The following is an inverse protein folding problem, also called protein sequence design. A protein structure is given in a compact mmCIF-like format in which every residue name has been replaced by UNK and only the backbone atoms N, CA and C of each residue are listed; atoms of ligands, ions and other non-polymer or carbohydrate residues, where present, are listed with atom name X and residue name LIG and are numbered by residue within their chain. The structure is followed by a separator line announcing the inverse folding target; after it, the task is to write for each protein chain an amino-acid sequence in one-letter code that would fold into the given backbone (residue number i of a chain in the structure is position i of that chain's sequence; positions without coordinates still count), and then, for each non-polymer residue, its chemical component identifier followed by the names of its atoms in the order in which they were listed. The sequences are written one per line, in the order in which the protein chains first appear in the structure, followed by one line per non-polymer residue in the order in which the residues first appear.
data_IF_394704647968
#
_entry.id   IF_394704647968
#
_cell.length_a   1.000
_cell.length_b   1.000
_cell.length_c   1.000
_cell.angle_alpha   90.00
_cell.angle_beta   90.00
_cell.angle_gamma   90.00
#
_symmetry.space_group_name_H-M   'P 1'
#
loop_
_entity.id
_entity.type
_entity.pdbx_description
1 polymer ?
#
# COMPACT_ATOMS: atom_id res chain seq x y z
N UNK A 1 1.12 5.00 -24.47
CA UNK A 1 1.20 5.16 -23.35
C UNK A 1 1.07 3.46 -22.43
N UNK A 2 1.97 3.09 -22.07
CA UNK A 2 1.29 1.56 -21.33
C UNK A 2 0.95 2.01 -20.05
N UNK A 3 -0.37 1.85 -19.28
CA UNK A 3 -1.11 2.46 -18.36
C UNK A 3 -0.29 1.55 -17.24
N UNK A 4 0.77 2.19 -16.43
CA UNK A 4 1.54 1.03 -15.56
C UNK A 4 0.40 1.00 -14.18
N UNK A 5 0.89 -0.54 -14.09
CA UNK A 5 0.26 -0.39 -12.47
C UNK A 5 0.22 0.76 -11.41
N UNK A 6 -0.92 0.55 -10.55
CA UNK A 6 -0.39 1.36 -9.26
C UNK A 6 -0.22 0.56 -8.71
N UNK A 7 0.53 0.70 -7.09
CA UNK A 7 0.49 -0.31 -5.92
C UNK A 7 0.43 0.89 -4.42
N UNK A 8 -1.14 0.12 -4.01
CA UNK A 8 -1.70 1.45 -2.80
C UNK A 8 -1.15 0.69 -1.87
N UNK A 9 -0.41 1.44 -0.60
CA UNK A 9 -0.05 0.98 0.78
C UNK A 9 -0.63 1.72 1.58
N UNK A 10 -1.25 1.16 2.58
CA UNK A 10 -2.11 2.16 3.89
C UNK A 10 -1.18 1.27 4.91
N UNK A 11 -1.00 2.74 6.06
CA UNK A 11 -0.37 1.85 7.07
C UNK A 11 -1.55 2.10 8.24
N UNK A 12 -2.89 2.70 8.25
CA UNK A 12 -3.81 2.72 8.94
C UNK A 12 -3.64 4.20 9.68
N UNK A 13 -4.86 4.70 10.25
CA UNK A 13 -4.87 5.75 10.77
C UNK A 13 -3.96 6.23 11.91
N UNK A 14 -3.75 5.58 12.84
CA UNK A 14 -4.06 5.61 14.47
C UNK A 14 -2.34 4.87 15.09
N UNK A 15 -2.08 4.27 14.22
CA UNK A 15 -0.52 4.08 14.70
C UNK A 15 0.44 3.96 13.33
N UNK A 16 2.04 5.02 13.69
CA UNK A 16 2.85 4.50 12.47
C UNK A 16 3.18 3.32 12.40
N UNK A 17 3.53 3.04 11.42
CA UNK A 17 4.07 1.38 10.84
C UNK A 17 5.22 1.26 10.20
N UNK A 18 6.42 2.24 10.65
CA UNK A 18 7.69 2.01 10.48
C UNK A 18 8.17 0.50 9.52
N UNK A 19 7.86 -0.17 10.39
CA UNK A 19 8.82 -1.96 10.02
C UNK A 19 8.14 -1.89 8.20
N UNK A 20 6.60 -1.49 7.79
CA UNK A 20 6.23 -1.60 6.46
C UNK A 20 6.28 -0.75 6.07
N UNK A 21 6.53 0.32 6.03
CA UNK A 21 7.02 1.46 5.28
C UNK A 21 8.52 1.56 4.79
N UNK A 22 9.28 0.87 5.58
CA UNK A 22 10.39 0.63 5.28
C UNK A 22 10.81 -0.49 4.29
N UNK A 23 10.29 -1.70 4.79
CA UNK A 23 9.90 -2.53 3.87
C UNK A 23 9.55 -1.81 2.43
N UNK A 24 8.60 -1.44 2.25
CA UNK A 24 7.74 -0.77 0.74
C UNK A 24 8.83 -0.04 0.03
N UNK A 25 9.75 1.34 0.74
CA UNK A 25 10.62 1.82 0.81
C UNK A 25 11.67 1.43 0.52
N UNK A 26 11.83 -0.23 0.00
CA UNK A 26 13.06 -0.64 -0.06
C UNK A 26 13.64 -0.60 -1.23
N UNK A 27 14.98 -0.53 -1.71
CA UNK A 27 15.71 -0.70 -3.60
C UNK A 27 15.06 -2.44 -4.32
N UNK A 28 15.32 -3.10 -2.97
CA UNK A 28 14.88 -4.77 -3.39
C UNK A 28 13.43 -4.43 -3.76
N UNK A 29 13.01 -4.05 -3.11
CA UNK A 29 11.27 -4.06 -3.13
C UNK A 29 10.79 -3.43 -5.07
N UNK A 30 11.34 -2.00 -4.67
CA UNK A 30 11.10 -1.54 -5.70
C UNK A 30 11.17 -1.84 -6.95
N UNK A 31 12.71 -2.02 -7.23
CA UNK A 31 13.03 -3.36 -8.56
C UNK A 31 12.02 -4.14 -8.43
N UNK A 32 11.31 -5.01 -7.70
CA UNK A 32 10.32 -5.81 -8.35
C UNK A 32 9.64 -5.46 -8.66
N UNK A 33 9.27 -4.43 -8.29
CA UNK A 33 7.09 -4.12 -8.20
C UNK A 33 7.53 -3.46 -9.81
N UNK A 34 8.81 -2.52 -10.11
CA UNK A 34 9.04 -2.17 -11.35
C UNK A 34 9.45 -3.57 -12.41
N UNK A 35 9.42 -4.25 -12.08
CA UNK A 35 9.82 -5.49 -13.21
C UNK A 35 8.45 -6.24 -13.31
N UNK A 36 7.79 -6.38 -12.16
CA UNK A 36 6.17 -6.76 -12.34
C UNK A 36 5.34 -5.49 -13.02
N UNK A 37 5.64 -4.58 -13.55
CA UNK A 37 4.93 -3.48 -14.48
C UNK A 37 4.38 -2.80 -13.76
N UNK A 38 4.67 -2.26 -12.24
CA UNK A 38 4.07 -1.29 -11.37
C UNK A 38 4.88 0.20 -11.57
N UNK A 39 4.29 0.81 -12.00
CA UNK A 39 4.48 2.36 -12.44
C UNK A 39 4.57 3.33 -10.97
N UNK A 40 3.61 2.98 -10.29
CA UNK A 40 3.14 4.26 -9.28
C UNK A 40 3.17 3.01 -7.97
N UNK A 41 3.48 3.73 -6.95
CA UNK A 41 3.92 3.42 -5.24
C UNK A 41 2.66 4.21 -4.53
N UNK A 42 1.88 4.40 -4.31
CA UNK A 42 0.85 5.43 -3.52
C UNK A 42 0.82 5.14 -1.70
N UNK A 43 2.15 5.64 -1.04
CA UNK A 43 1.80 4.71 0.38
C UNK A 43 1.15 5.92 1.37
N UNK A 44 0.03 5.24 2.34
CA UNK A 44 -0.64 6.07 2.93
C UNK A 44 -0.22 6.26 4.40
N UNK A 45 0.28 6.92 5.23
CA UNK A 45 0.94 6.99 6.38
C UNK A 45 -0.17 7.77 7.34
N UNK A 46 -0.19 7.74 8.70
CA UNK A 46 -0.72 8.08 9.81
C UNK A 46 0.21 9.64 9.74
N UNK A 47 -0.29 10.88 10.76
CA UNK A 47 -0.03 11.98 10.97
C UNK A 47 1.37 11.76 11.36
N UNK A 48 2.40 12.65 10.65
CA UNK A 48 3.51 12.91 11.67
C UNK A 48 4.53 11.98 11.00
N UNK A 49 4.34 11.40 10.19
CA UNK A 49 5.37 10.00 9.61
C UNK A 49 5.84 10.97 8.11
N UNK A 50 5.65 11.98 7.91
CA UNK A 50 5.93 12.91 6.83
C UNK A 50 7.49 13.20 6.46
N UNK A 51 8.44 13.51 7.66
CA UNK A 51 9.40 14.05 7.32
C UNK A 51 10.49 12.34 7.53
N UNK A 52 10.38 11.43 8.53
CA UNK A 52 10.75 10.12 8.03
C UNK A 52 10.67 9.54 6.62
N UNK A 53 9.51 9.45 6.21
CA UNK A 53 9.38 8.77 4.76
C UNK A 53 9.98 9.90 3.27
N UNK A 54 10.09 11.72 3.95
CA UNK A 54 11.20 11.95 3.08
C UNK A 54 12.23 11.48 3.15
N UNK A 55 12.91 11.63 4.18
CA UNK A 55 14.18 10.58 4.88
C UNK A 55 14.47 9.28 4.24
N UNK A 56 13.86 8.68 4.05
CA UNK A 56 13.85 7.33 3.20
C UNK A 56 13.54 7.22 2.05
N UNK A 57 12.79 8.07 1.40
CA UNK A 57 12.59 8.65 0.16
C UNK A 57 14.09 9.26 -0.62
N UNK A 58 14.72 10.11 0.12
CA UNK A 58 15.98 11.14 0.32
C UNK A 58 17.30 9.54 0.27
N UNK A 59 17.21 8.37 1.19
CA UNK A 59 18.24 7.73 1.04
C UNK A 59 18.16 6.57 0.00
N UNK A 60 16.81 6.20 -1.05
CA UNK A 60 16.65 5.51 -2.07
C UNK A 60 17.39 5.64 -3.37
N UNK A 61 18.68 5.18 -3.61
CA UNK A 61 19.49 5.08 -4.38
C UNK A 61 18.98 3.51 -5.71
N UNK A 62 17.98 4.22 -6.63
CA UNK A 62 17.63 2.85 -8.07
C UNK A 62 19.33 3.25 -9.11
N UNK A 63 19.60 1.65 -9.20
CA UNK A 63 20.89 1.96 -10.31
C UNK A 63 19.83 2.47 -11.57
N UNK A 64 20.85 3.25 -12.33
CA UNK A 64 20.36 4.24 -13.36
C UNK A 64 19.08 4.81 -13.71
N UNK A 65 18.65 5.35 -12.28
CA UNK A 65 17.59 6.34 -12.25
C UNK A 65 18.06 7.02 -11.88
N UNK A 66 17.67 8.80 -12.49
CA UNK A 66 17.79 9.56 -11.51
C UNK A 66 16.40 9.94 -11.23
N UNK A 67 16.78 10.12 -9.91
CA UNK A 67 15.62 11.00 -9.11
C UNK A 67 15.56 12.23 -8.65
N UNK A 68 14.10 12.70 -8.85
CA UNK A 68 13.87 14.22 -8.52
C UNK A 68 12.99 13.73 -7.65
N UNK A 69 13.03 15.04 -6.48
CA UNK A 69 12.47 15.20 -5.23
C UNK A 69 11.03 16.07 -6.06
N UNK A 70 9.71 16.62 -6.40
CA UNK A 70 9.37 17.32 -6.20
C UNK A 70 8.11 17.45 -5.37
N UNK A 71 8.22 19.01 -4.63
CA UNK A 71 7.39 19.29 -3.64
C UNK A 71 6.28 19.61 -4.67
N UNK A 72 5.28 19.03 -4.04
CA UNK A 72 3.49 19.68 -4.04
C UNK A 72 3.05 19.84 -5.03
N UNK A 73 3.59 20.58 -6.15
CA UNK A 73 3.31 21.13 -7.48
C UNK A 73 2.98 20.43 -9.02
N UNK A 74 3.74 19.90 -8.94
CA UNK A 74 3.84 18.60 -10.25
C UNK A 74 3.78 17.33 -10.13
N UNK A 75 3.11 17.37 -9.63
CA UNK A 75 2.42 15.20 -9.85
C UNK A 75 2.68 14.97 -10.75
N UNK A 76 3.54 14.51 -11.55
CA UNK A 76 2.55 13.78 -12.63
C UNK A 76 1.31 12.98 -13.34
N UNK A 77 0.23 13.16 -13.23
CA UNK A 77 -0.67 12.51 -14.01
C UNK A 77 -1.44 12.12 -12.49
N UNK A 78 -1.13 12.96 -11.60
CA UNK A 78 -1.81 12.82 -10.23
C UNK A 78 -3.63 13.35 -9.79
N UNK A 79 -4.13 12.59 -10.04
CA UNK A 79 -6.03 13.11 -9.41
C UNK A 79 -5.49 13.86 -8.50
N UNK A 80 -6.06 15.31 -8.86
CA UNK A 80 -5.82 16.21 -6.95
C UNK A 80 -7.02 16.07 -6.01
N UNK A 81 -7.45 15.45 -6.03
CA UNK A 81 -8.84 15.02 -6.10
C UNK A 81 -8.99 14.16 -4.61
N UNK A 82 -7.76 13.21 -4.04
CA UNK A 82 -7.38 12.56 -3.13
C UNK A 82 -6.76 13.03 -2.33
N UNK A 83 -5.78 14.36 -2.19
CA UNK A 83 -4.89 15.34 -1.39
C UNK A 83 -6.04 15.96 -0.64
N UNK A 84 -6.68 15.70 0.37
CA UNK A 84 -7.15 16.64 1.06
C UNK A 84 -6.89 18.14 1.46
N UNK A 85 -7.13 18.94 1.60
CA UNK A 85 -6.85 20.56 1.05
C UNK A 85 -5.71 20.76 2.46
N UNK A 86 -5.66 20.14 3.34
CA UNK A 86 -4.58 20.80 4.71
C UNK A 86 -3.41 19.60 4.44
N UNK A 87 -2.85 18.79 3.80
CA UNK A 87 -1.79 18.07 3.77
C UNK A 87 -1.29 17.89 2.45
N UNK A 88 0.55 18.62 2.47
CA UNK A 88 0.86 18.51 1.18
C UNK A 88 1.62 16.87 0.89
N UNK A 89 1.20 16.17 -0.55
CA UNK A 89 1.67 15.31 -0.67
C UNK A 89 3.23 15.29 -1.03
N UNK A 90 4.06 14.01 -0.37
CA UNK A 90 5.19 14.28 -0.82
C UNK A 90 5.37 13.16 -2.02
N UNK A 91 5.91 13.47 -2.62
CA UNK A 91 6.05 12.49 -4.02
C UNK A 91 7.50 12.50 -4.79
N UNK A 92 8.21 11.40 -4.84
CA UNK A 92 9.80 11.19 -5.26
C UNK A 92 9.62 10.54 -7.07
N UNK A 93 9.89 10.89 -8.08
CA UNK A 93 9.89 10.82 -9.36
C UNK A 93 11.36 10.49 -9.67
N UNK A 94 11.27 9.05 -10.22
CA UNK A 94 12.74 8.28 -11.04
C UNK A 94 12.80 8.26 -12.26
N UNK A 95 13.47 8.95 -12.82
CA UNK A 95 13.47 9.25 -14.33
C UNK A 95 14.92 8.28 -14.62
N UNK A 96 14.80 7.57 -16.01
CA UNK A 96 15.76 6.73 -16.72
C UNK A 96 16.80 7.32 -17.18
N UNK A 97 18.68 7.40 -16.48
CA UNK A 97 19.53 8.21 -16.98
C UNK A 97 19.35 8.52 -18.28
N UNK A 98 18.80 7.51 -19.21
CA UNK A 98 19.07 7.45 -20.38
C UNK A 98 17.86 8.00 -21.40
N UNK A 99 16.67 8.16 -21.46
CA UNK A 99 15.42 8.71 -21.78
C UNK A 99 14.46 9.24 -20.86
N UNK A 100 13.65 10.48 -21.91
CA UNK A 100 12.73 11.02 -21.32
C UNK A 100 11.28 10.93 -20.36
N UNK A 101 11.50 9.10 -20.41
CA UNK A 101 10.28 8.94 -19.81
C UNK A 101 10.14 8.26 -18.23
N UNK A 102 9.45 8.71 -17.78
CA UNK A 102 8.67 8.42 -16.34
C UNK A 102 8.81 7.24 -15.86
N UNK A 103 10.07 6.14 -15.32
CA UNK A 103 10.13 5.09 -14.85
C UNK A 103 8.94 4.64 -13.39
N UNK A 104 8.99 5.65 -12.40
CA UNK A 104 8.51 4.80 -11.53
C UNK A 104 8.58 6.28 -10.74
N UNK A 105 7.05 6.07 -9.82
CA UNK A 105 7.10 7.67 -8.96
C UNK A 105 6.16 6.88 -7.95
N UNK A 106 6.89 7.07 -6.87
CA UNK A 106 6.38 7.18 -5.34
C UNK A 106 5.90 8.35 -5.06
N UNK A 107 4.29 8.40 -4.49
CA UNK A 107 3.60 9.39 -3.49
C UNK A 107 3.65 9.05 -2.43
N UNK A 108 3.34 9.89 -1.30
CA UNK A 108 3.24 9.41 -0.10
C UNK A 108 2.09 10.38 0.40
N UNK A 109 1.04 10.42 1.06
CA UNK A 109 -0.01 11.26 1.75
C UNK A 109 -0.81 10.70 3.08
N UNK A 110 -0.93 11.80 3.61
CA UNK A 110 -1.35 11.72 4.91
C UNK A 110 -3.14 10.71 4.96
N UNK A 111 -3.92 11.15 6.15
CA UNK A 111 -4.84 10.25 5.84
C UNK A 111 -5.86 11.19 5.19
N UNK A 112 -7.10 10.65 4.34
CA UNK A 112 -8.19 11.43 3.30
C UNK A 112 -9.27 10.38 3.34
N UNK A 113 -10.19 10.93 3.35
CA UNK A 113 -11.71 11.11 3.07
C UNK A 113 -11.94 9.62 1.66
N UNK A 114 -11.04 10.54 0.86
CA UNK A 114 -11.30 10.46 -0.70
C UNK A 114 -10.36 8.79 -1.38
N UNK A 115 -9.85 7.97 -0.34
CA UNK A 115 -8.81 7.44 -0.85
C UNK A 115 -9.45 6.19 -1.35
N UNK A 116 -10.98 5.91 -0.77
CA UNK A 116 -12.36 4.61 -1.27
C UNK A 116 -12.22 4.00 -3.28
N UNK A 117 -12.53 5.56 -3.19
CA UNK A 117 -12.90 5.82 -4.88
C UNK A 117 -11.08 5.79 -6.03
N UNK A 118 -10.46 6.11 -5.39
CA UNK A 118 -8.90 5.93 -5.70
C UNK A 118 -8.65 4.77 -5.69
N UNK A 119 -9.29 3.69 -4.88
CA UNK A 119 -8.88 2.44 -4.54
C UNK A 119 -9.36 1.53 -5.84
N UNK A 120 -10.32 2.40 -6.03
CA UNK A 120 -11.32 1.49 -6.98
C UNK A 120 -10.82 1.42 -8.46
N UNK A 121 -10.54 3.34 -8.53
CA UNK A 121 -10.50 3.24 -10.03
C UNK A 121 -8.72 3.22 -10.58
N UNK A 122 -8.13 3.56 -9.84
CA UNK A 122 -6.37 3.69 -9.86
C UNK A 122 -5.59 1.96 -9.23
N UNK A 123 -6.05 2.10 -8.91
CA UNK A 123 -4.96 0.89 -7.71
C UNK A 123 -5.79 -0.51 -8.67
N UNK A 124 -4.14 -1.04 -8.82
CA UNK A 124 -4.28 -2.46 -9.16
C UNK A 124 -4.04 -3.40 -7.81
N UNK A 125 -3.04 -3.06 -7.26
CA UNK A 125 -2.86 -4.48 -6.05
C UNK A 125 -2.69 -3.27 -4.36
N UNK A 126 -3.50 -3.69 -3.39
CA UNK A 126 -3.23 -3.07 -2.19
C UNK A 126 -2.56 -3.93 -0.96
N UNK A 127 -1.60 -3.38 -0.50
CA UNK A 127 -1.37 -3.54 0.80
C UNK A 127 -1.47 -3.06 1.92
N UNK A 128 -2.30 -3.68 2.91
CA UNK A 128 -2.29 -2.51 3.94
C UNK A 128 -1.56 -4.07 5.45
N UNK A 129 -1.48 -2.93 6.16
CA UNK A 129 -1.68 -3.23 8.01
C UNK A 129 -2.82 -3.88 8.10
N UNK A 130 -2.98 -4.81 9.12
CA UNK A 130 -3.75 -5.77 9.38
C UNK A 130 -4.72 -4.88 10.42
N UNK A 131 -5.36 -3.76 9.81
CA UNK A 131 -6.37 -2.76 10.21
C UNK A 131 -7.68 -3.58 9.67
N UNK A 132 -8.35 -3.24 10.20
CA UNK A 132 -9.68 -4.13 10.27
C UNK A 132 -10.71 -3.33 9.15
N UNK A 133 -10.60 -2.17 9.21
CA UNK A 133 -11.83 -0.90 7.90
C UNK A 133 -10.62 -1.32 7.04
N UNK A 134 -9.29 -0.85 7.00
CA UNK A 134 -8.74 -1.38 5.50
C UNK A 134 -8.65 -2.69 4.72
N UNK A 135 -9.12 -3.53 5.07
CA UNK A 135 -8.80 -5.13 5.08
C UNK A 135 -10.86 -5.15 4.27
N UNK A 136 -11.54 -4.40 5.33
CA UNK A 136 -12.92 -4.47 4.50
C UNK A 136 -13.17 -3.79 3.68
N UNK A 137 -12.43 -2.64 3.94
CA UNK A 137 -12.81 -1.72 2.51
C UNK A 137 -11.80 -2.26 1.24
N UNK A 138 -11.01 -2.94 1.05
CA UNK A 138 -10.15 -3.63 0.10
C UNK A 138 -10.96 -4.73 -0.32
N UNK A 139 -11.38 -5.49 0.58
CA UNK A 139 -12.50 -6.62 -0.12
C UNK A 139 -13.98 -5.96 -0.23
N UNK A 140 -14.57 -4.89 -0.07
CA UNK A 140 -15.49 -4.53 -0.87
C UNK A 140 -15.43 -4.29 -2.02
N UNK A 141 -14.14 -3.34 -2.23
CA UNK A 141 -14.03 -3.18 -3.52
C UNK A 141 -13.19 -4.16 -4.65
N UNK A 142 -13.34 -4.71 -4.35
CA UNK A 142 -12.87 -6.33 -4.69
C UNK A 142 -11.49 -5.91 -5.38
N UNK A 143 -10.26 -5.78 -4.83
CA UNK A 143 -9.03 -5.82 -5.16
C UNK A 143 -8.16 -6.64 -4.01
N UNK A 144 -7.03 -6.91 -4.90
CA UNK A 144 -6.32 -8.05 -4.20
C UNK A 144 -5.35 -6.99 -2.99
N UNK A 145 -5.81 -7.86 -2.58
CA UNK A 145 -5.03 -7.52 -0.60
C UNK A 145 -4.01 -8.52 -0.13
N UNK A 146 -3.02 -7.74 0.05
CA UNK A 146 -1.63 -8.46 1.08
C UNK A 146 -2.03 -7.85 2.00
N UNK A 147 -1.88 -8.69 3.25
CA UNK A 147 -1.62 -7.98 4.99
C UNK A 147 -0.77 -8.62 5.69
N UNK A 148 0.17 -7.03 5.98
CA UNK A 148 0.92 -7.31 6.52
C UNK A 148 0.93 -7.26 8.37
N UNK A 149 1.33 -8.22 9.00
CA UNK A 149 0.60 -8.19 10.37
C UNK A 149 1.90 -8.07 11.26
N UNK A 150 1.27 -6.75 12.00
CA UNK A 150 2.35 -6.47 13.31
C UNK A 150 2.58 -7.04 14.19
N UNK A 151 3.22 -8.10 14.10
CA UNK A 151 4.42 -8.99 15.23
C UNK A 151 4.67 -8.05 16.64
N UNK A 152 5.29 -6.80 16.38
CA UNK A 152 5.35 -5.93 17.77
C UNK A 152 4.60 -5.03 18.12
N UNK A 153 3.35 -5.44 17.92
CA UNK A 153 1.97 -4.96 18.36
C UNK A 153 1.94 -6.51 19.20
N UNK A 154 1.28 -6.86 20.70
CA UNK A 154 1.57 -7.42 21.58
C UNK A 154 -0.38 -8.05 21.09
N UNK A 155 -1.01 -7.98 19.64
CA UNK A 155 -2.54 -8.06 19.83
C UNK A 155 -2.27 -8.92 19.07
N UNK A 156 -2.16 -10.55 19.44
CA UNK A 156 -2.20 -11.50 18.20
C UNK A 156 -4.08 -11.65 17.47
N UNK A 157 -4.39 -10.52 17.57
CA UNK A 157 -5.99 -10.31 17.05
C UNK A 157 -6.04 -10.13 15.50
N UNK A 158 -4.91 -9.61 15.41
CA UNK A 158 -4.28 -9.01 14.12
C UNK A 158 -3.93 -10.25 13.04
N UNK A 159 -3.14 -11.06 13.74
CA UNK A 159 -2.40 -12.17 12.86
C UNK A 159 -3.73 -13.53 12.82
N UNK A 160 -4.52 -13.37 13.87
CA UNK A 160 -5.72 -14.34 13.93
C UNK A 160 -6.48 -13.76 12.35
N UNK A 161 -6.89 -12.72 12.66
CA UNK A 161 -8.22 -12.06 11.38
C UNK A 161 -7.19 -12.57 10.14
N UNK A 162 -5.82 -12.03 10.04
CA UNK A 162 -4.98 -12.70 8.76
C UNK A 162 -4.72 -13.99 8.20
N UNK A 163 -4.58 -14.59 9.39
CA UNK A 163 -4.47 -16.36 9.42
C UNK A 163 -6.61 -17.10 8.77
N UNK A 164 -7.04 -16.02 9.01
CA UNK A 164 -8.38 -17.02 8.61
C UNK A 164 -8.48 -16.43 7.45
N UNK A 165 -9.01 -14.77 6.87
CA UNK A 165 -9.13 -14.64 5.69
C UNK A 165 -7.87 -15.08 4.62
N UNK A 166 -6.47 -15.63 4.78
CA UNK A 166 -5.76 -16.08 4.87
C UNK A 166 -6.61 -17.57 4.20
N UNK A 167 -6.73 -18.36 5.07
CA UNK A 167 -7.49 -19.58 4.76
C UNK A 167 -8.42 -19.53 4.38
N UNK A 168 -9.41 -18.63 4.32
CA UNK A 168 -10.65 -18.17 2.81
C UNK A 168 -9.95 -18.53 1.81
N UNK A 169 -9.15 -17.85 1.73
CA UNK A 169 -8.55 -17.63 0.23
C UNK A 169 -8.97 -15.83 -0.54
N UNK A 170 -8.78 -15.46 0.80
CA UNK A 170 -9.29 -13.59 0.06
C UNK A 170 -8.38 -12.64 0.72
N UNK A 171 -7.26 -12.94 1.17
CA UNK A 171 -5.81 -12.05 1.62
C UNK A 171 -4.58 -13.19 1.25
N UNK A 172 -3.91 -12.18 1.43
CA UNK A 172 -2.31 -13.11 1.72
C UNK A 172 -1.73 -12.07 2.63
N UNK A 173 -1.44 -13.36 3.86
CA UNK A 173 -0.93 -12.68 4.95
C UNK A 173 0.60 -12.64 5.01
N UNK A 174 1.34 -11.85 5.29
CA UNK A 174 3.18 -11.46 5.40
C UNK A 174 3.01 -10.98 6.88
N UNK A 175 4.16 -11.08 7.02
CA UNK A 175 5.06 -10.25 7.92
C UNK A 175 5.55 -9.15 7.65
N UNK A 176 6.12 -7.80 8.50
CA UNK A 176 6.91 -6.70 8.17
C UNK A 176 8.22 -7.43 7.76
N UNK A 177 8.43 -8.57 7.31
CA UNK A 177 10.17 -8.99 6.40
C UNK A 177 10.44 -8.61 4.92
N UNK A 178 10.85 -8.19 4.48
CA UNK A 178 11.06 -8.02 2.93
C UNK A 178 11.65 -9.65 2.20
N UNK A 179 11.99 -10.23 2.31
CA UNK A 179 11.78 -11.72 1.81
C UNK A 179 10.62 -12.24 1.92
N UNK A 180 9.82 -11.86 2.98
CA UNK A 180 8.42 -12.77 2.72
C UNK A 180 7.28 -11.17 1.99
N UNK A 181 7.49 -10.64 2.13
CA UNK A 181 6.72 -9.64 1.47
C UNK A 181 6.79 -9.39 -0.29
N UNK A 182 8.06 -9.72 -0.75
CA UNK A 182 8.46 -10.41 -2.32
C UNK A 182 7.83 -11.27 -2.53
N UNK A 183 7.57 -12.51 -1.81
CA UNK A 183 7.24 -13.84 -2.00
C UNK A 183 5.89 -13.71 -2.19
N UNK A 184 5.08 -13.04 -1.28
CA UNK A 184 3.92 -12.89 -1.21
C UNK A 184 3.18 -11.99 -2.23
N UNK A 185 4.08 -10.82 -2.71
CA UNK A 185 3.96 -10.43 -3.55
C UNK A 185 3.94 -11.09 -5.13
N UNK A 186 4.93 -11.63 -5.20
CA UNK A 186 4.69 -12.41 -6.46
C UNK A 186 3.50 -13.94 -6.60
N UNK A 187 3.65 -14.53 -5.30
CA UNK A 187 2.22 -15.24 -5.32
C UNK A 187 1.17 -13.97 -5.77
N UNK A 188 1.07 -12.91 -5.08
CA UNK A 188 0.12 -12.64 -5.33
C UNK A 188 -0.51 -11.74 -7.23
N UNK A 189 0.36 -12.29 -7.96
CA UNK A 189 0.50 -12.03 -9.37
C UNK A 189 -0.14 -13.12 -9.70
N UNK A 190 -0.11 -14.33 -9.17
CA UNK A 190 -0.65 -15.49 -9.65
C UNK A 190 -1.57 -15.91 -9.12
N UNK A 191 -2.20 -15.23 -8.11
CA UNK A 191 -3.38 -16.27 -6.80
C UNK A 191 -4.49 -15.35 -7.54
N UNK A 192 -5.68 -15.86 -7.95
CA UNK A 192 -6.73 -15.86 -8.03
C UNK A 192 -7.13 -15.74 -6.80
N UNK A 193 -7.80 -14.02 -6.47
CA UNK A 193 -8.67 -13.87 -5.45
C UNK A 193 -9.91 -14.39 -5.05
N UNK A 194 -10.31 -14.22 -4.38
CA UNK A 194 -11.56 -15.05 -3.96
C UNK A 194 -12.70 -13.92 -4.24
N UNK A 195 -13.67 -13.98 -4.79
CA UNK A 195 -14.94 -12.74 -4.52
C UNK A 195 -15.52 -12.87 -3.36
N UNK A 196 -15.45 -11.88 -2.35
CA UNK A 196 -16.07 -11.57 -1.39
C UNK A 196 -17.47 -11.59 -1.59
N UNK A 197 -18.85 -12.42 -1.17
CA UNK A 197 -19.93 -12.07 -1.51
C UNK A 197 -20.62 -11.06 -0.66
N UNK A 198 -20.74 -9.93 -1.47
CA UNK A 198 -21.57 -8.59 -0.48
C UNK A 198 -22.91 -8.73 0.19
N UNK A 199 -23.21 -9.74 -0.14
CA UNK A 199 -24.56 -10.59 0.39
C UNK A 199 -24.54 -11.02 1.67
N UNK A 200 -24.83 -9.94 2.72
CA UNK A 200 -25.41 -10.40 3.78
C UNK A 200 -24.16 -10.94 4.67
N UNK A 201 -23.74 -9.73 5.18
CA UNK A 201 -22.49 -10.28 6.38
C UNK A 201 -22.25 -8.95 7.53
N UNK A 202 -23.39 -8.75 8.32
CA UNK A 202 -23.91 -7.78 9.59
C UNK A 202 -23.11 -8.57 10.41
N UNK A 203 -22.99 -10.09 10.27
CA UNK A 203 -22.70 -10.59 11.24
C UNK A 203 -21.37 -10.76 11.40
N UNK A 204 -20.36 -10.39 10.39
CA UNK A 204 -19.29 -10.64 9.75
C UNK A 204 -18.59 -9.46 10.10
N UNK A 205 -18.75 -8.12 9.81
CA UNK A 205 -18.24 -7.16 10.13
C UNK A 205 -18.73 -6.93 11.28
N UNK A 206 -19.62 -7.45 12.47
CA UNK A 206 -19.79 -7.58 14.07
C UNK A 206 -18.77 -8.08 14.70
N UNK A 207 -18.43 -9.81 13.58
CA UNK A 207 -17.66 -10.73 14.69
C UNK A 207 -16.14 -9.80 14.40
N UNK A 208 -15.91 -9.46 13.47
CA UNK A 208 -14.22 -8.63 13.19
C UNK A 208 -15.09 -7.25 14.31
N UNK A 209 -15.77 -6.52 14.37
CA UNK A 209 -15.96 -5.31 15.45
C UNK A 209 -15.54 -5.77 16.51
N UNK A 210 -15.98 -7.51 17.13
CA UNK A 210 -16.19 -7.49 18.13
C UNK A 210 -14.47 -8.15 17.95
N UNK A 211 -13.90 -8.82 17.44
CA UNK A 211 -12.66 -9.55 17.48
C UNK A 211 -11.60 -7.80 17.39
N UNK A 212 -11.81 -7.17 16.83
CA UNK A 212 -10.79 -5.81 16.66
C UNK A 212 -10.87 -5.16 18.08
N UNK A 213 -11.94 -5.37 19.02
CA UNK A 213 -11.98 -4.11 20.22
C UNK A 213 -12.18 -5.29 21.37
N UNK A 214 -11.40 -6.26 21.21
CA UNK A 214 -11.62 -6.65 22.51
C UNK A 214 -10.33 -7.35 23.36
#
# INVERSE_FOLDING_TARGET
MTVGKTLFVTCGATVPFPDLVECVINEKFIVEIIKNGYTRLVVQFGTGYESTFLTLLSGLNIANCTATLSDSKKIPNGDFSIYGSNKTPVCRTFNKTNGHDEVFSIVGFGISMNVEQYIKDNVDLVISHAGTGSILDSLKLKKPLIVCVNTSLMDNHQEQIANKFGSMGYVLACHPKLDELIEKFDESQVYEFKEFPTSKNVKFENLLKTLAYK
#
